data_IF_220530938725
#
_entry.id   IF_220530938725
#
_cell.length_a   1.000
_cell.length_b   1.000
_cell.length_c   1.000
_cell.angle_alpha   90.00
_cell.angle_beta   90.00
_cell.angle_gamma   90.00
#
_symmetry.space_group_name_H-M   'P 1'
#
loop_
_entity.id
_entity.type
_entity.pdbx_description
1 polymer ?
#
# COMPACT_ATOMS: atom_id res chain seq x y z
N UNK A 1 -76.94 -3.61 -33.29
CA UNK A 1 -75.87 -4.01 -32.63
C UNK A 1 -75.58 -3.78 -31.47
N UNK A 2 -76.73 -4.69 -30.15
CA UNK A 2 -76.51 -5.33 -29.48
C UNK A 2 -75.09 -4.94 -28.58
N UNK A 3 -75.13 -5.11 -27.34
CA UNK A 3 -76.09 -5.28 -26.45
C UNK A 3 -75.49 -5.31 -25.04
N UNK A 4 -75.93 -5.62 -23.65
CA UNK A 4 -75.65 -6.04 -22.45
C UNK A 4 -74.28 -5.42 -21.82
N UNK A 5 -73.84 -5.58 -20.31
CA UNK A 5 -74.65 -5.85 -19.27
C UNK A 5 -74.17 -5.12 -17.95
N UNK A 6 -74.70 -4.56 -17.54
CA UNK A 6 -75.20 -5.16 -15.98
C UNK A 6 -73.84 -5.74 -15.01
N UNK A 7 -73.70 -4.25 -14.59
CA UNK A 7 -74.43 -4.70 -12.50
C UNK A 7 -73.76 -5.73 -11.68
N UNK A 8 -72.99 -5.39 -10.39
CA UNK A 8 -74.09 -5.40 -9.36
C UNK A 8 -73.10 -4.53 -8.06
N UNK A 9 -73.44 -3.72 -7.71
CA UNK A 9 -73.57 -3.35 -6.60
C UNK A 9 -71.91 -3.27 -5.31
N UNK A 10 -71.34 -2.12 -4.70
CA UNK A 10 -71.86 -1.24 -3.82
C UNK A 10 -71.36 -2.11 -1.96
N UNK A 11 -70.29 -2.13 -1.56
CA UNK A 11 -70.36 -1.70 -0.11
C UNK A 11 -70.72 -2.65 1.00
N UNK A 12 -69.60 -3.30 1.78
CA UNK A 12 -69.90 -3.97 2.91
C UNK A 12 -69.12 -4.16 4.11
N UNK A 13 -69.71 -3.30 5.24
CA UNK A 13 -68.87 -2.83 6.77
C UNK A 13 -67.74 -4.25 7.10
N UNK A 14 -66.81 -3.04 7.40
CA UNK A 14 -65.54 -4.03 7.68
C UNK A 14 -66.36 -4.01 9.07
N UNK A 15 -65.71 -5.45 9.87
CA UNK A 15 -66.16 -5.67 11.57
C UNK A 15 -64.64 -6.11 11.76
N UNK A 16 -64.59 -5.56 13.27
CA UNK A 16 -63.34 -6.19 14.00
C UNK A 16 -63.19 -7.00 14.58
N UNK A 17 -62.49 -7.83 14.34
CA UNK A 17 -62.32 -9.03 15.58
C UNK A 17 -61.04 -8.74 16.26
N UNK A 18 -61.46 -9.33 17.67
CA UNK A 18 -60.69 -9.17 18.98
C UNK A 18 -59.77 -9.76 19.06
N UNK A 19 -58.84 -8.77 19.52
CA UNK A 19 -57.18 -8.90 19.50
C UNK A 19 -56.77 -10.18 20.93
N UNK A 20 -57.70 -10.96 21.39
CA UNK A 20 -57.67 -11.33 22.49
C UNK A 20 -56.76 -13.28 22.19
N UNK A 21 -56.42 -13.61 20.91
CA UNK A 21 -56.01 -14.55 20.44
C UNK A 21 -54.73 -14.57 20.20
N UNK A 22 -54.04 -13.12 19.90
CA UNK A 22 -52.53 -13.25 19.73
C UNK A 22 -51.58 -13.51 21.07
N UNK A 23 -51.86 -13.40 21.97
CA UNK A 23 -51.12 -13.44 23.55
C UNK A 23 -50.62 -15.06 23.81
N UNK A 24 -51.50 -16.31 23.24
CA UNK A 24 -51.12 -17.41 23.41
C UNK A 24 -50.09 -18.40 22.80
N UNK A 25 -49.55 -17.70 21.72
CA UNK A 25 -48.31 -18.31 20.82
C UNK A 25 -47.28 -17.85 20.99
N UNK A 26 -46.67 -16.88 21.53
CA UNK A 26 -45.63 -16.51 22.48
C UNK A 26 -44.67 -18.00 23.26
N UNK A 27 -45.25 -18.54 23.81
CA UNK A 27 -44.52 -19.51 25.44
C UNK A 27 -44.58 -21.16 25.07
N UNK A 28 -44.49 -21.66 23.86
CA UNK A 28 -44.06 -22.65 23.86
C UNK A 28 -43.07 -23.33 22.69
N UNK A 29 -42.40 -22.34 22.56
CA UNK A 29 -40.85 -23.36 22.01
C UNK A 29 -40.88 -24.45 22.28
N UNK A 30 -40.85 -25.12 21.78
CA UNK A 30 -40.30 -26.75 21.45
C UNK A 30 -39.44 -26.56 22.21
N UNK A 31 -38.40 -27.21 22.71
CA UNK A 31 -36.81 -27.40 23.60
C UNK A 31 -36.16 -28.03 22.60
N UNK A 32 -36.78 -28.81 21.46
CA UNK A 32 -35.57 -28.81 19.98
C UNK A 32 -35.39 -27.61 18.92
N UNK A 33 -36.39 -26.65 19.03
CA UNK A 33 -36.07 -25.15 18.35
C UNK A 33 -35.21 -24.45 18.94
N UNK A 34 -35.33 -24.57 20.10
CA UNK A 34 -34.85 -23.57 21.21
C UNK A 34 -33.42 -23.82 21.32
N UNK A 35 -33.00 -25.10 20.98
CA UNK A 35 -31.57 -25.85 20.69
C UNK A 35 -30.64 -25.66 19.46
N UNK A 36 -31.66 -25.71 18.28
CA UNK A 36 -31.56 -25.23 16.86
C UNK A 36 -30.94 -23.64 16.95
N UNK A 37 -32.01 -22.79 17.31
CA UNK A 37 -31.46 -21.77 17.84
C UNK A 37 -30.13 -21.38 18.21
N UNK A 38 -29.64 -21.73 19.46
CA UNK A 38 -28.56 -21.39 19.93
C UNK A 38 -27.13 -22.18 19.17
N UNK A 39 -27.67 -23.42 18.53
CA UNK A 39 -26.50 -23.95 17.36
C UNK A 39 -25.88 -22.84 16.60
N UNK A 40 -27.37 -22.52 15.95
CA UNK A 40 -26.90 -22.11 14.90
C UNK A 40 -26.39 -20.07 15.19
N UNK A 41 -26.28 -19.69 16.47
CA UNK A 41 -26.02 -18.63 16.89
C UNK A 41 -24.48 -18.97 17.54
N UNK A 42 -24.11 -20.03 17.81
CA UNK A 42 -22.89 -20.44 18.57
C UNK A 42 -21.80 -20.61 16.86
N UNK A 43 -22.75 -21.63 15.87
CA UNK A 43 -22.01 -21.26 14.71
C UNK A 43 -21.72 -19.96 14.11
N UNK A 44 -22.40 -18.90 14.37
CA UNK A 44 -22.16 -17.57 13.72
C UNK A 44 -21.54 -16.90 14.68
N UNK A 45 -21.22 -17.07 15.78
CA UNK A 45 -19.97 -16.44 16.62
C UNK A 45 -19.02 -17.42 16.45
N UNK A 46 -18.95 -18.10 16.29
CA UNK A 46 -17.53 -18.92 15.61
C UNK A 46 -16.80 -18.48 14.31
N UNK A 47 -17.63 -17.79 13.74
CA UNK A 47 -17.54 -17.47 12.35
C UNK A 47 -17.22 -16.21 12.25
N UNK A 48 -17.53 -15.70 13.19
CA UNK A 48 -17.24 -14.46 13.22
C UNK A 48 -15.88 -14.50 13.68
N UNK A 49 -16.02 -14.61 14.61
CA UNK A 49 -14.47 -14.43 15.62
C UNK A 49 -13.34 -15.15 14.42
N UNK A 50 -13.32 -16.04 13.64
CA UNK A 50 -12.18 -16.22 12.72
C UNK A 50 -12.12 -15.65 11.96
N UNK A 51 -13.13 -14.56 11.76
CA UNK A 51 -12.93 -13.49 10.14
C UNK A 51 -12.34 -12.24 11.34
N UNK A 52 -12.36 -12.38 12.09
CA UNK A 52 -11.66 -11.17 13.65
C UNK A 52 -10.29 -11.27 13.60
N UNK A 53 -9.49 -12.81 13.87
CA UNK A 53 -8.50 -13.34 14.29
C UNK A 53 -7.54 -12.97 12.94
N UNK A 54 -8.60 -13.41 11.44
CA UNK A 54 -7.56 -12.76 9.82
C UNK A 54 -7.20 -11.57 9.97
N UNK A 55 -8.30 -10.77 10.40
CA UNK A 55 -8.00 -9.22 10.31
C UNK A 55 -7.09 -8.60 10.54
N UNK A 56 -6.38 -9.79 12.51
CA UNK A 56 -5.64 -8.59 12.88
C UNK A 56 -3.94 -8.83 12.43
N UNK A 57 -3.78 -10.27 11.96
CA UNK A 57 -2.45 -9.97 11.35
C UNK A 57 -1.77 -9.59 10.52
N UNK A 58 -2.98 -8.71 9.65
CA UNK A 58 -2.75 -8.15 8.27
C UNK A 58 -2.17 -6.53 8.99
N UNK A 59 -2.26 -6.42 9.84
CA UNK A 59 -2.99 -4.86 10.09
C UNK A 59 -1.34 -4.77 10.48
N UNK A 60 -0.28 -5.11 10.98
CA UNK A 60 0.95 -4.37 11.70
C UNK A 60 2.15 -4.57 11.12
N UNK A 61 2.42 -4.98 9.52
CA UNK A 61 3.35 -4.68 8.75
C UNK A 61 2.98 -3.57 7.67
N UNK A 62 2.23 -2.28 7.54
CA UNK A 62 2.43 -1.59 6.74
C UNK A 62 3.17 -0.56 7.04
N UNK A 63 4.18 -0.38 7.08
CA UNK A 63 5.10 0.73 6.84
C UNK A 63 4.90 1.08 5.33
N UNK A 64 3.84 2.16 5.58
CA UNK A 64 3.20 3.51 4.55
C UNK A 64 4.15 3.87 3.92
N UNK A 65 3.95 2.78 3.10
CA UNK A 65 4.42 3.44 1.17
C UNK A 65 3.76 5.05 1.09
N UNK A 66 4.09 6.08 1.40
CA UNK A 66 3.54 7.45 0.87
C UNK A 66 3.42 6.83 -0.98
N UNK A 67 2.19 6.57 -1.01
CA UNK A 67 1.59 6.48 -2.39
C UNK A 67 2.25 7.61 -3.49
N UNK A 68 3.44 7.26 -4.05
CA UNK A 68 3.52 8.77 -5.35
C UNK A 68 2.17 9.05 -5.66
N UNK A 69 1.64 10.22 -4.93
CA UNK A 69 -0.36 10.87 -5.36
C UNK A 69 0.16 11.22 -7.30
N UNK A 70 -0.73 10.10 -7.59
CA UNK A 70 -0.89 9.75 -8.91
C UNK A 70 -0.90 11.57 -9.94
N UNK A 71 -1.08 12.26 -8.91
CA UNK A 71 -1.29 13.89 -8.95
C UNK A 71 0.41 14.31 -9.11
N UNK A 72 0.66 15.23 -10.21
CA UNK A 72 2.10 15.61 -9.95
C UNK A 72 1.81 17.22 -8.87
N UNK A 73 0.82 17.85 -8.64
CA UNK A 73 0.87 19.06 -8.15
C UNK A 73 1.01 18.82 -6.65
N UNK A 74 0.29 17.46 -6.26
CA UNK A 74 0.45 17.35 -4.70
C UNK A 74 1.83 16.02 -4.39
N UNK A 75 2.58 15.76 -5.71
CA UNK A 75 3.83 15.12 -5.56
C UNK A 75 4.83 16.33 -5.36
N UNK A 76 4.66 17.51 -5.82
CA UNK A 76 5.79 18.36 -6.11
C UNK A 76 5.19 19.25 -4.62
N UNK A 77 4.49 19.17 -4.06
CA UNK A 77 4.02 20.05 -2.59
C UNK A 77 4.39 18.76 -1.31
N UNK A 78 4.61 17.46 -1.56
CA UNK A 78 5.56 16.68 -0.24
C UNK A 78 6.53 17.11 -0.85
N UNK A 79 7.45 17.11 -1.87
CA UNK A 79 8.74 17.07 -2.12
C UNK A 79 9.14 18.26 -1.29
N UNK A 80 8.63 19.17 -1.70
CA UNK A 80 8.94 20.36 -1.28
C UNK A 80 8.94 20.86 0.09
N UNK A 81 8.05 20.18 0.80
CA UNK A 81 8.00 20.31 2.18
C UNK A 81 8.82 19.03 2.88
N UNK A 82 9.46 18.23 2.24
CA UNK A 82 10.85 17.29 2.59
C UNK A 82 11.90 17.87 2.17
N UNK A 83 11.92 18.38 1.32
CA UNK A 83 13.00 18.98 1.29
C UNK A 83 13.51 20.61 2.35
N UNK A 84 12.38 20.93 2.57
CA UNK A 84 12.40 22.24 3.99
C UNK A 84 12.72 21.52 5.22
N UNK A 85 11.55 20.14 5.19
CA UNK A 85 12.11 19.47 6.64
C UNK A 85 14.08 18.93 6.57
N UNK A 86 14.49 18.78 5.36
CA UNK A 86 15.80 18.44 5.19
C UNK A 86 16.58 20.04 6.01
N UNK A 87 16.17 21.00 5.27
CA UNK A 87 16.70 22.02 5.86
C UNK A 87 16.73 22.75 6.96
N UNK A 88 15.37 22.25 7.81
CA UNK A 88 15.33 22.53 8.96
C UNK A 88 16.42 21.47 9.62
N UNK A 89 15.83 20.18 9.39
CA UNK A 89 16.85 19.66 10.37
C UNK A 89 19.10 19.68 9.90
N UNK A 90 18.97 20.58 9.47
CA UNK A 90 20.56 21.15 9.25
C UNK A 90 21.35 20.11 8.01
N UNK A 91 20.59 19.23 7.53
CA UNK A 91 21.30 18.78 6.18
C UNK A 91 20.87 19.77 5.23
N UNK A 92 21.96 19.67 4.27
CA UNK A 92 22.24 20.60 3.00
C UNK A 92 22.04 19.71 2.07
N UNK A 93 20.30 19.93 1.24
CA UNK A 93 20.38 19.25 0.37
C UNK A 93 20.80 19.96 -0.97
N UNK A 94 21.38 21.18 -1.10
CA UNK A 94 22.01 21.51 -2.03
C UNK A 94 23.78 21.75 -1.89
N UNK A 95 24.55 21.29 -1.82
CA UNK A 95 25.70 20.95 -1.56
C UNK A 95 26.51 21.84 -2.44
N UNK A 96 27.34 22.69 -2.41
CA UNK A 96 28.25 23.52 -3.05
C UNK A 96 29.01 23.29 -3.89
N UNK A 97 29.70 21.98 -3.47
CA UNK A 97 31.13 21.46 -4.19
C UNK A 97 30.51 20.18 -4.11
N UNK A 98 31.38 18.90 -5.12
CA UNK A 98 30.82 17.49 -4.98
C UNK A 98 31.98 17.63 -5.92
N UNK A 99 33.38 16.53 -5.09
CA UNK A 99 34.62 16.01 -5.87
C UNK A 99 34.19 15.23 -6.95
N UNK A 100 34.08 15.18 -8.34
CA UNK A 100 34.12 14.32 -9.20
C UNK A 100 35.50 14.14 -9.61
N UNK A 101 35.77 12.56 -9.17
CA UNK A 101 37.12 11.84 -9.83
C UNK A 101 37.04 11.73 -11.82
N UNK A 102 36.11 11.33 -11.75
CA UNK A 102 35.74 10.67 -13.09
C UNK A 102 34.80 10.87 -14.50
N UNK A 103 34.64 11.24 -15.33
CA UNK A 103 33.46 11.35 -16.02
C UNK A 103 32.75 9.76 -16.39
N UNK A 104 31.21 9.77 -16.44
CA UNK A 104 30.53 8.52 -16.59
C UNK A 104 31.02 7.83 -17.95
N UNK A 105 31.47 9.05 -18.96
CA UNK A 105 31.65 8.06 -20.39
C UNK A 105 33.62 7.47 -19.98
N UNK A 106 34.18 8.14 -19.39
CA UNK A 106 35.28 7.65 -19.27
C UNK A 106 35.32 6.63 -17.96
N UNK A 107 34.39 6.40 -17.46
CA UNK A 107 33.64 5.02 -16.64
C UNK A 107 33.53 4.11 -17.52
N UNK A 108 32.93 3.96 -18.02
CA UNK A 108 32.39 3.02 -18.98
C UNK A 108 33.43 2.75 -20.24
N UNK A 109 34.55 3.73 -20.86
CA UNK A 109 35.34 2.85 -21.90
C UNK A 109 36.51 2.17 -20.50
N UNK A 110 37.18 2.49 -19.38
CA UNK A 110 37.55 1.67 -19.01
C UNK A 110 37.58 0.59 -18.21
N UNK A 111 36.16 0.81 -17.88
CA UNK A 111 35.73 -0.91 -17.44
C UNK A 111 34.91 -1.31 -17.99
N UNK A 112 34.58 -1.39 -19.31
CA UNK A 112 34.39 -1.88 -20.29
C UNK A 112 34.10 -3.10 -20.53
N UNK A 113 35.76 -3.98 -20.18
CA UNK A 113 36.18 -5.19 -20.15
C UNK A 113 36.35 -5.83 -18.60
N UNK A 114 35.35 -5.56 -18.05
CA UNK A 114 35.25 -6.20 -16.79
C UNK A 114 34.61 -7.93 -16.41
N UNK A 115 35.10 -8.79 -16.15
CA UNK A 115 34.59 -9.89 -16.14
C UNK A 115 32.79 -9.91 -15.58
N UNK A 116 32.04 -10.55 -15.88
CA UNK A 116 30.74 -10.59 -14.90
C UNK A 116 31.11 -11.03 -13.41
N UNK A 117 30.23 -10.22 -12.67
CA UNK A 117 30.89 -10.60 -11.16
C UNK A 117 32.35 -9.84 -11.07
N UNK A 118 33.00 -9.53 -11.47
CA UNK A 118 34.43 -8.92 -10.63
C UNK A 118 33.64 -7.93 -10.16
N UNK A 119 34.56 -7.87 -8.87
CA UNK A 119 34.58 -6.18 -8.02
C UNK A 119 35.95 -5.89 -8.09
N UNK A 120 36.31 -4.80 -8.37
CA UNK A 120 37.60 -3.76 -8.24
C UNK A 120 37.31 -3.29 -7.08
N UNK A 121 38.03 -4.00 -5.67
CA UNK A 121 38.13 -3.06 -4.46
C UNK A 121 39.08 -2.16 -4.57
N UNK A 122 40.47 -2.26 -5.60
CA UNK A 122 41.38 -1.35 -4.82
C UNK A 122 41.36 0.38 -5.45
N UNK A 123 39.87 0.46 -6.10
CA UNK A 123 40.29 2.03 -6.58
C UNK A 123 38.44 2.37 -6.09
N UNK A 124 38.84 3.76 -5.78
CA UNK A 124 37.02 4.47 -5.41
C UNK A 124 37.38 6.29 -6.12
N UNK A 125 35.93 5.41 -6.73
CA UNK A 125 35.81 6.21 -7.79
C UNK A 125 34.53 7.37 -7.24
N UNK A 126 34.73 8.83 -8.03
CA UNK A 126 33.28 9.72 -7.33
C UNK A 126 32.75 10.22 -9.00
N UNK A 127 31.39 9.70 -9.18
CA UNK A 127 30.89 10.25 -10.03
C UNK A 127 29.59 10.83 -9.96
N UNK A 128 29.03 11.87 -10.96
CA UNK A 128 27.56 12.27 -10.86
C UNK A 128 27.18 12.44 -11.87
N UNK A 129 25.78 12.54 -12.08
CA UNK A 129 24.24 12.15 -13.21
C UNK A 129 23.01 12.41 -12.33
N UNK A 130 22.12 12.59 -12.91
CA UNK A 130 21.00 12.58 -13.00
C UNK A 130 20.28 11.24 -12.43
N UNK A 131 19.63 10.63 -11.35
CA UNK A 131 18.98 9.12 -10.84
C UNK A 131 17.33 9.42 -12.19
N UNK A 132 17.30 8.24 -13.61
CA UNK A 132 16.64 8.05 -13.78
C UNK A 132 15.20 7.10 -13.42
N UNK A 133 15.98 6.27 -12.74
CA UNK A 133 15.03 5.04 -11.92
C UNK A 133 15.56 4.20 -10.45
N UNK A 134 14.92 3.94 -9.45
CA UNK A 134 15.29 3.67 -8.48
C UNK A 134 14.50 2.24 -8.49
N UNK A 135 15.39 0.83 -8.61
CA UNK A 135 14.51 0.10 -8.23
C UNK A 135 15.14 -0.92 -6.46
N UNK A 136 14.10 -1.11 -5.93
CA UNK A 136 14.41 -1.89 -4.78
C UNK A 136 14.59 -3.15 -4.89
N UNK A 137 15.16 -4.16 -4.57
CA UNK A 137 15.68 -5.16 -4.47
C UNK A 137 15.64 -5.88 -3.19
N UNK A 138 14.44 -5.84 -2.80
CA UNK A 138 14.53 -6.22 -0.84
C UNK A 138 15.03 -4.94 -0.23
N UNK A 139 15.17 -5.03 1.00
CA UNK A 139 15.61 -4.33 1.86
C UNK A 139 17.37 -3.78 2.13
N UNK A 140 17.61 -4.42 1.93
CA UNK A 140 19.00 -4.57 1.75
C UNK A 140 20.50 -3.92 0.30
N UNK A 141 19.34 -4.17 -1.29
CA UNK A 141 20.29 -4.04 -2.30
C UNK A 141 18.92 -3.05 -2.93
N UNK A 142 19.61 -2.42 -2.96
CA UNK A 142 18.46 -1.03 -4.19
C UNK A 142 19.64 -0.93 -5.83
N UNK A 143 19.10 -0.68 -6.84
CA UNK A 143 19.80 -0.26 -7.87
C UNK A 143 19.25 1.07 -8.46
N UNK A 144 20.23 1.99 -8.73
CA UNK A 144 20.04 3.16 -9.55
C UNK A 144 20.43 3.14 -10.72
N UNK A 145 19.62 3.62 -12.08
CA UNK A 145 19.61 4.35 -13.30
C UNK A 145 19.88 5.39 -13.14
N UNK A 146 21.87 5.80 -13.12
CA UNK A 146 22.09 6.96 -13.43
C UNK A 146 22.30 7.61 -15.09
N UNK A 147 22.04 8.63 -15.51
CA UNK A 147 22.06 8.76 -16.54
C UNK A 147 23.04 10.19 -16.44
N UNK A 148 24.14 10.28 -17.55
CA UNK A 148 24.47 11.80 -17.50
C UNK A 148 25.62 11.85 -19.17
N UNK A 149 25.59 12.77 -19.53
CA UNK A 149 26.28 12.87 -20.85
C UNK A 149 26.46 11.95 -22.40
N UNK A 150 24.78 11.71 -22.21
CA UNK A 150 24.22 10.54 -23.07
C UNK A 150 24.66 8.79 -22.64
N UNK A 151 25.36 8.52 -21.68
CA UNK A 151 25.34 7.30 -21.11
C UNK A 151 24.82 6.97 -20.34
N UNK A 152 25.17 5.70 -19.81
CA UNK A 152 23.73 5.18 -18.42
C UNK A 152 25.31 4.09 -17.93
N UNK A 153 24.45 4.36 -16.50
CA UNK A 153 25.37 3.88 -15.52
C UNK A 153 24.56 2.75 -14.49
N UNK A 154 24.46 1.72 -14.02
CA UNK A 154 23.58 1.02 -13.36
C UNK A 154 24.77 1.02 -11.68
N UNK A 155 24.15 2.11 -10.75
CA UNK A 155 24.34 1.76 -9.71
C UNK A 155 24.25 0.20 -8.65
N UNK A 156 25.19 -0.23 -8.17
CA UNK A 156 24.58 -1.17 -7.64
C UNK A 156 24.88 -1.22 -5.63
N UNK A 157 23.98 -0.49 -5.32
CA UNK A 157 23.88 -0.13 -4.34
C UNK A 157 23.73 -1.30 -2.60
N UNK A 158 24.17 -1.83 -2.19
CA UNK A 158 24.28 -2.93 -1.60
C UNK A 158 24.57 -2.59 0.20
N UNK A 159 23.75 -2.80 1.04
CA UNK A 159 24.55 -2.40 2.73
C UNK A 159 25.55 -2.83 3.22
N UNK A 160 26.07 -3.73 2.86
CA UNK A 160 27.16 -4.54 3.24
C UNK A 160 28.71 -4.16 2.90
N UNK A 161 28.20 -2.86 2.08
CA UNK A 161 29.09 -2.38 1.17
C UNK A 161 29.50 -0.85 1.15
N UNK A 162 28.53 -0.61 2.25
CA UNK A 162 27.99 0.67 3.06
C UNK A 162 28.86 1.18 4.10
N UNK A 163 28.98 2.50 4.52
CA UNK A 163 30.15 2.29 5.55
C UNK A 163 29.01 1.84 7.20
N UNK A 164 27.63 2.51 6.60
CA UNK A 164 26.84 1.66 7.84
C UNK A 164 25.75 1.95 7.24
N UNK A 165 24.84 0.84 7.90
CA UNK A 165 23.37 0.41 7.36
C UNK A 165 22.39 1.18 7.97
N UNK A 166 22.67 2.59 8.87
CA UNK A 166 21.55 3.44 9.69
C UNK A 166 21.72 4.66 8.24
N UNK A 167 22.86 5.07 8.10
CA UNK A 167 23.47 5.65 6.66
C UNK A 167 22.41 5.09 5.20
N UNK A 168 22.76 4.01 5.01
CA UNK A 168 22.05 3.25 4.22
C UNK A 168 20.47 3.46 3.92
N UNK A 169 19.64 3.10 5.42
CA UNK A 169 18.82 3.57 5.61
C UNK A 169 17.86 4.60 5.17
N UNK A 170 19.06 5.78 6.14
CA UNK A 170 18.31 6.82 6.22
C UNK A 170 18.48 7.56 5.00
N UNK A 171 19.26 7.52 4.08
CA UNK A 171 19.68 7.81 2.57
C UNK A 171 18.27 7.18 1.53
N UNK A 172 18.20 5.79 1.75
CA UNK A 172 17.48 5.27 0.88
C UNK A 172 15.86 5.20 1.07
N UNK A 173 15.31 5.55 2.43
CA UNK A 173 14.26 5.43 2.81
C UNK A 173 13.37 7.20 2.67
N UNK A 174 14.12 8.39 2.47
CA UNK A 174 13.70 9.48 2.22
C UNK A 174 12.85 9.95 1.08
N UNK A 175 11.94 8.98 0.09
CA UNK A 175 11.21 8.58 -1.30
C UNK A 175 9.95 9.20 -0.30
#
# INVERSE_FOLDING_TARGET
MIACGTFLAKLGKFHRLPIENFCKAMSTISKNELKRQLKAEQKAKEKAEKLKNQKEVEKKEKTVKVEDPTDAAEYFKIRCQAVEQLKAAGESPYPHKFHVTISLTDFVNRYSNLEAAQICKDETLSVSGRVHAKRESGNKLIFYDLRGEGVKIQVMAHSAHYPSEEEFLKINRKN
#
